data_IF_240149340884
#
_entry.id   IF_240149340884
#
_cell.length_a   1.000
_cell.length_b   1.000
_cell.length_c   1.000
_cell.angle_alpha   90.00
_cell.angle_beta   90.00
_cell.angle_gamma   90.00
#
_symmetry.space_group_name_H-M   'P 1'
#
loop_
_entity.id
_entity.type
_entity.pdbx_description
1 polymer ?
#
# COMPACT_ATOMS: atom_id res chain seq x y z
N UNK A 1 -12.09 -6.45 -13.35
CA UNK A 1 -11.09 -7.30 -12.98
C UNK A 1 -10.32 -6.35 -12.35
N UNK A 2 -9.50 -6.25 -11.21
CA UNK A 2 -8.97 -5.45 -10.84
C UNK A 2 -7.27 -5.44 -10.99
N UNK A 3 -6.68 -4.99 -10.87
CA UNK A 3 -5.32 -5.14 -11.32
C UNK A 3 -4.45 -4.94 -10.13
N UNK A 4 -4.85 -5.51 -8.89
CA UNK A 4 -4.24 -5.65 -7.91
C UNK A 4 -3.27 -5.90 -7.83
N UNK A 5 -2.20 -5.76 -6.48
CA UNK A 5 -0.58 -6.33 -6.82
C UNK A 5 -0.27 -6.86 -5.34
N UNK A 6 0.37 -7.18 -5.10
CA UNK A 6 1.11 -7.78 -3.53
C UNK A 6 2.72 -6.97 -3.16
N UNK A 7 2.40 -6.52 -2.32
CA UNK A 7 4.03 -6.13 -2.12
C UNK A 7 4.28 -5.56 -0.45
N UNK A 8 5.18 -5.45 0.12
CA UNK A 8 5.65 -5.00 1.49
C UNK A 8 5.64 -3.61 1.65
N UNK A 9 5.59 -3.59 2.70
CA UNK A 9 5.89 -1.73 3.65
C UNK A 9 7.25 -1.52 3.06
N UNK A 10 8.26 -0.83 2.80
CA UNK A 10 9.47 -0.40 2.63
C UNK A 10 9.74 0.23 3.80
N UNK A 11 8.73 1.07 4.16
CA UNK A 11 8.86 2.24 5.19
C UNK A 11 7.04 3.12 4.98
N UNK A 12 7.24 3.51 6.65
CA UNK A 12 6.02 4.26 6.26
C UNK A 12 5.98 5.40 7.29
N UNK A 13 5.69 6.34 7.26
CA UNK A 13 5.78 7.94 8.73
C UNK A 13 4.62 7.99 8.63
N UNK A 14 3.73 7.61 9.41
CA UNK A 14 2.37 7.86 10.38
C UNK A 14 2.16 9.55 10.93
N UNK A 15 3.44 9.99 11.22
CA UNK A 15 3.15 11.27 11.08
C UNK A 15 2.81 12.15 10.06
N UNK A 16 3.61 12.05 8.63
CA UNK A 16 3.26 12.54 8.00
C UNK A 16 2.25 11.79 6.58
N UNK A 17 1.98 10.42 6.91
CA UNK A 17 0.70 10.14 6.59
C UNK A 17 1.10 9.31 5.03
N UNK A 18 2.94 8.94 4.88
CA UNK A 18 2.90 8.54 3.81
C UNK A 18 3.90 7.50 4.20
N UNK A 19 4.35 7.19 2.75
CA UNK A 19 5.60 5.72 2.75
C UNK A 19 5.75 5.48 1.86
N UNK A 20 6.09 4.37 1.61
CA UNK A 20 6.46 3.40 0.05
C UNK A 20 6.48 1.65 0.74
N UNK A 21 5.73 1.08 -0.51
CA UNK A 21 5.62 -0.28 -0.76
C UNK A 21 6.81 -0.54 -1.98
N UNK A 22 7.11 -1.59 -1.59
CA UNK A 22 7.83 -2.48 -2.59
C UNK A 22 7.18 -3.46 -3.14
N UNK A 23 7.29 -3.30 -4.71
CA UNK A 23 7.07 -4.66 -5.49
C UNK A 23 7.33 -5.75 -5.27
N UNK A 24 7.10 -7.01 -6.22
CA UNK A 24 7.67 -8.11 -6.53
C UNK A 24 9.03 -7.66 -7.65
N UNK A 25 8.90 -6.94 -8.52
CA UNK A 25 9.75 -6.17 -9.51
C UNK A 25 10.41 -5.46 -8.94
N UNK A 26 10.61 -5.08 -7.79
CA UNK A 26 11.70 -4.36 -7.01
C UNK A 26 11.50 -2.65 -7.14
N UNK A 27 10.21 -2.68 -7.82
CA UNK A 27 10.07 -0.81 -7.72
C UNK A 27 9.32 -0.17 -6.46
N UNK A 28 9.78 1.08 -6.08
CA UNK A 28 9.37 1.75 -4.82
C UNK A 28 7.25 2.63 -5.59
N UNK A 29 6.90 1.94 -4.63
CA UNK A 29 5.46 2.77 -5.21
C UNK A 29 4.78 3.19 -3.49
N UNK A 30 4.52 4.84 -3.88
CA UNK A 30 4.48 5.64 -3.18
C UNK A 30 2.89 5.33 -2.84
N UNK A 31 2.97 5.54 -1.41
CA UNK A 31 1.92 5.16 -0.35
C UNK A 31 1.16 6.17 0.79
N UNK A 32 0.04 7.28 0.09
CA UNK A 32 -0.81 7.48 1.39
C UNK A 32 -1.59 7.46 2.13
N UNK A 33 -1.74 7.56 3.30
CA UNK A 33 -2.81 7.14 4.16
C UNK A 33 -4.17 7.50 3.64
N UNK A 34 -4.80 8.28 2.99
CA UNK A 34 -6.02 8.19 2.13
C UNK A 34 -6.34 7.12 1.30
N UNK A 35 -5.25 6.34 0.82
CA UNK A 35 -5.21 5.33 0.15
C UNK A 35 -5.42 4.08 0.61
N UNK A 36 -5.24 3.92 2.21
CA UNK A 36 -5.45 2.55 3.22
C UNK A 36 -6.72 2.88 3.33
N UNK A 37 -7.10 1.04 2.83
CA UNK A 37 -8.35 1.07 3.66
C UNK A 37 -8.06 0.27 4.59
N UNK A 38 -9.68 0.54 5.29
CA UNK A 38 -10.10 0.18 6.74
C UNK A 38 -10.03 1.43 7.68
N UNK A 39 -10.85 0.74 9.17
CA UNK A 39 -11.17 1.51 9.88
C UNK A 39 -10.31 1.66 11.13
N UNK A 40 -10.61 2.94 11.68
CA UNK A 40 -9.21 2.85 12.84
C UNK A 40 -7.64 3.69 12.15
N UNK A 41 -6.93 3.66 12.62
CA UNK A 41 -5.87 3.68 12.91
C UNK A 41 -5.43 3.08 10.91
N UNK A 42 -4.72 4.21 10.47
CA UNK A 42 -4.70 3.81 8.69
C UNK A 42 -3.26 3.98 8.89
N UNK A 43 -2.43 3.05 9.20
CA UNK A 43 -1.20 3.39 9.72
C UNK A 43 -0.18 1.63 8.68
N UNK A 44 1.11 1.92 8.45
CA UNK A 44 1.49 0.30 7.95
C UNK A 44 2.74 0.31 8.69
N UNK A 45 3.58 -0.74 8.63
CA UNK A 45 4.98 -1.28 9.46
C UNK A 45 5.80 -1.59 8.32
N UNK A 46 6.90 -1.24 8.80
CA UNK A 46 7.78 -2.27 7.62
C UNK A 46 7.38 -3.93 7.97
N UNK A 47 7.74 -3.89 6.15
CA UNK A 47 7.58 -5.25 5.74
C UNK A 47 6.36 -5.52 6.23
N UNK A 48 5.31 -5.68 6.36
CA UNK A 48 3.83 -5.94 6.50
C UNK A 48 3.71 -6.15 4.79
N UNK A 49 3.05 -7.16 4.83
CA UNK A 49 2.27 -7.71 3.80
C UNK A 49 0.94 -6.85 3.24
N UNK A 50 0.92 -6.68 1.69
CA UNK A 50 -0.19 -5.22 1.37
C UNK A 50 -0.32 -5.85 0.01
N UNK A 51 -1.62 -5.57 -0.38
CA UNK A 51 -2.24 -5.81 -1.45
C UNK A 51 -2.84 -4.24 -1.97
N UNK A 52 -2.43 -4.11 -3.33
CA UNK A 52 -3.45 -2.81 -3.76
C UNK A 52 -3.69 -2.26 -5.22
N UNK A 53 -4.08 -1.82 -5.48
CA UNK A 53 -4.25 -1.33 -6.87
C UNK A 53 -3.34 -0.20 -7.45
N UNK A 54 -2.36 -0.80 -8.50
CA UNK A 54 -1.32 -0.02 -8.96
C UNK A 54 -1.78 1.19 -9.73
N UNK A 55 -1.47 2.31 -9.34
CA UNK A 55 -1.56 3.58 -10.52
C UNK A 55 -0.68 4.46 -10.78
N UNK A 56 -0.62 4.41 -11.99
CA UNK A 56 0.71 4.95 -12.88
C UNK A 56 0.69 6.27 -13.14
N UNK A 57 0.64 7.36 -12.34
CA UNK A 57 0.60 8.78 -12.68
C UNK A 57 2.00 9.29 -12.85
N UNK A 58 1.64 10.77 -13.36
CA UNK A 58 2.79 11.60 -14.03
C UNK A 58 4.32 11.66 -13.18
N UNK A 59 4.03 11.13 -12.02
CA UNK A 59 5.13 11.44 -10.90
C UNK A 59 5.33 10.24 -10.56
N UNK A 60 5.31 9.42 -11.07
CA UNK A 60 5.68 7.73 -10.99
C UNK A 60 4.28 6.51 -10.61
N UNK A 61 4.50 5.92 -9.72
CA UNK A 61 3.79 5.11 -9.11
C UNK A 61 3.30 4.82 -7.98
N UNK A 62 2.00 5.08 -7.33
CA UNK A 62 1.35 5.18 -6.75
C UNK A 62 0.64 3.87 -5.80
N UNK A 63 0.12 3.62 -4.92
CA UNK A 63 -0.73 2.40 -4.51
C UNK A 63 -1.79 2.95 -4.02
N UNK A 64 -3.01 2.26 -4.34
CA UNK A 64 -4.71 2.62 -4.19
C UNK A 64 -5.16 1.91 -3.50
N UNK A 65 -6.31 2.10 -2.76
CA UNK A 65 -7.16 1.27 -2.08
C UNK A 65 -6.40 -0.15 -1.66
N UNK A 66 -5.00 0.21 -0.64
CA UNK A 66 -4.27 -0.29 -0.05
C UNK A 66 -4.86 -1.56 1.31
N UNK A 67 -4.50 -2.49 1.54
CA UNK A 67 -5.14 -3.40 2.51
C UNK A 67 -4.01 -3.66 2.96
N UNK A 68 -4.04 -4.57 4.18
CA UNK A 68 -2.99 -5.45 4.88
C UNK A 68 -3.50 -6.91 4.54
N UNK A 69 -2.04 -7.26 3.26
CA UNK A 69 -3.02 -8.97 2.62
C UNK A 69 -3.45 -10.05 4.26
N UNK A 70 -2.91 -9.98 5.77
CA UNK A 70 -3.71 -10.29 6.45
C UNK A 70 -4.53 -10.15 6.78
N UNK A 71 -5.13 -9.06 6.82
CA UNK A 71 -6.35 -8.80 7.31
C UNK A 71 -7.41 -9.14 6.30
N UNK A 72 -7.52 -9.62 5.39
CA UNK A 72 -8.38 -9.21 4.60
C UNK A 72 -9.63 -9.80 4.67
N UNK A 73 -10.70 -9.66 4.39
CA UNK A 73 -12.06 -10.41 4.98
C UNK A 73 -12.11 -11.33 4.52
N UNK A 74 -12.72 -12.28 5.00
CA UNK A 74 -12.73 -13.82 4.88
C UNK A 74 -14.12 -13.46 4.27
N UNK A 75 -14.14 -14.34 3.30
CA UNK A 75 -15.65 -14.95 2.52
C UNK A 75 -16.13 -16.43 2.18
#
# INVERSE_FOLDING_TARGET
MSDRENGHVKWFNEKKGFGFIINQHGDDIFVHYKDIQGSGFKTLHENDAVSYVLDKGPKGLKAQDVVLANEQPQQ
#
